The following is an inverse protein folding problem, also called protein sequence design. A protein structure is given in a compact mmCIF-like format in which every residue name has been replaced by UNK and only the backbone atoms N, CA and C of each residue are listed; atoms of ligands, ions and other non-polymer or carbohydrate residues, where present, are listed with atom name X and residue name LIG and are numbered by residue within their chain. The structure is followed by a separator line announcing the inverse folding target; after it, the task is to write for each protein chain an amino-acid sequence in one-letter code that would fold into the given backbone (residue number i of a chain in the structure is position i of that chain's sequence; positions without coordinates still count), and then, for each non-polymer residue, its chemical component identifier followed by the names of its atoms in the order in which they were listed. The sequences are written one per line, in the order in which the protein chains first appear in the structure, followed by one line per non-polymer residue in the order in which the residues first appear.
data_IF_360890952154
#
_entry.id   IF_360890952154
#
_cell.length_a   1.000
_cell.length_b   1.000
_cell.length_c   1.000
_cell.angle_alpha   90.00
_cell.angle_beta   90.00
_cell.angle_gamma   90.00
#
_symmetry.space_group_name_H-M   'P 1'
#
loop_
_entity.id
_entity.type
_entity.pdbx_description
1 polymer ?
#
# COMPACT_ATOMS: atom_id res chain seq x y z
N UNK A 1 22.45 12.67 -18.90
CA UNK A 1 20.98 12.10 -20.11
C UNK A 1 20.21 13.13 -20.00
N UNK A 2 19.79 13.97 -20.92
CA UNK A 2 18.44 14.51 -20.70
C UNK A 2 16.92 14.03 -20.44
N UNK A 3 16.49 13.94 -19.09
CA UNK A 3 15.33 13.22 -18.95
C UNK A 3 13.80 13.94 -19.83
N UNK A 4 14.20 14.36 -20.60
CA UNK A 4 13.04 15.94 -21.27
C UNK A 4 12.16 14.90 -22.56
N UNK A 5 13.26 13.91 -22.66
CA UNK A 5 12.78 13.49 -23.99
C UNK A 5 12.74 12.00 -24.36
N UNK A 6 12.43 11.27 -23.13
CA UNK A 6 12.42 9.83 -23.31
C UNK A 6 11.24 9.55 -22.97
N UNK A 7 10.44 9.39 -24.54
CA UNK A 7 9.16 9.19 -24.90
C UNK A 7 9.27 7.42 -24.63
N UNK A 8 8.83 7.38 -23.39
CA UNK A 8 8.35 5.74 -22.88
C UNK A 8 7.03 5.41 -23.59
N UNK A 9 7.09 5.46 -24.74
CA UNK A 9 5.66 4.93 -25.66
C UNK A 9 5.66 3.16 -24.80
N UNK A 10 5.16 2.95 -23.80
CA UNK A 10 4.46 1.76 -23.96
C UNK A 10 3.13 1.69 -24.40
N UNK A 11 2.61 0.75 -25.68
CA UNK A 11 1.54 0.89 -25.65
C UNK A 11 0.45 -0.51 -25.22
N UNK A 12 -0.03 -0.48 -24.16
CA UNK A 12 -0.77 -1.85 -23.64
C UNK A 12 -1.47 -2.53 -24.44
N UNK A 13 -2.68 -1.88 -25.21
CA UNK A 13 -3.82 -2.22 -26.08
C UNK A 13 -3.05 -2.89 -27.26
N UNK A 14 -2.07 -2.03 -28.03
CA UNK A 14 -1.71 -2.88 -29.24
C UNK A 14 -0.85 -3.98 -29.13
N UNK A 15 0.15 -3.64 -28.04
CA UNK A 15 1.54 -4.61 -27.56
C UNK A 15 0.59 -5.73 -27.34
N UNK A 16 1.40 -7.11 -27.68
CA UNK A 16 1.09 -8.13 -27.10
C UNK A 16 1.86 -8.20 -25.48
N UNK A 17 0.90 -9.57 -24.65
CA UNK A 17 1.85 -9.32 -23.48
C UNK A 17 2.58 -10.16 -23.36
N UNK A 18 4.04 -9.53 -22.68
CA UNK A 18 4.92 -10.22 -22.56
C UNK A 18 4.73 -11.51 -22.19
N UNK A 19 5.40 -12.52 -22.65
CA UNK A 19 5.81 -13.98 -22.30
C UNK A 19 6.58 -13.82 -21.48
N UNK A 20 6.13 -15.23 -20.18
CA UNK A 20 7.25 -15.73 -19.01
C UNK A 20 8.53 -15.50 -19.14
N UNK A 21 8.72 -15.88 -20.38
CA UNK A 21 9.99 -15.73 -20.63
C UNK A 21 11.13 -14.38 -21.42
N UNK A 22 10.00 -13.60 -22.31
CA UNK A 22 10.07 -12.75 -22.55
C UNK A 22 10.78 -11.49 -21.31
N UNK A 23 9.87 -11.65 -19.84
CA UNK A 23 9.71 -11.12 -18.85
C UNK A 23 11.28 -11.38 -18.06
N UNK A 24 11.39 -12.38 -18.32
CA UNK A 24 12.34 -13.48 -17.65
C UNK A 24 13.89 -12.11 -17.85
N UNK A 25 14.00 -12.35 -19.84
CA UNK A 25 15.05 -11.88 -20.40
C UNK A 25 14.93 -10.44 -19.79
N UNK A 26 13.88 -9.30 -20.01
CA UNK A 26 13.52 -8.28 -19.69
C UNK A 26 14.42 -7.87 -18.39
N UNK A 27 13.62 -8.57 -17.40
CA UNK A 27 14.49 -8.13 -16.16
C UNK A 27 15.73 -8.89 -15.68
N UNK A 28 16.53 -9.52 -16.87
CA UNK A 28 17.61 -10.12 -16.42
C UNK A 28 18.41 -9.20 -17.19
N UNK A 29 17.99 -8.35 -17.79
CA UNK A 29 18.38 -7.20 -18.57
C UNK A 29 18.88 -5.82 -17.54
N UNK A 30 17.41 -5.62 -17.04
CA UNK A 30 17.17 -4.45 -15.82
C UNK A 30 18.42 -5.11 -14.60
N UNK A 31 18.55 -5.96 -14.38
CA UNK A 31 19.53 -6.40 -13.29
C UNK A 31 20.63 -6.43 -13.60
N UNK A 32 20.92 -6.92 -15.25
CA UNK A 32 22.76 -6.44 -15.50
C UNK A 32 23.04 -4.78 -15.46
N UNK A 33 22.04 -3.81 -16.05
CA UNK A 33 22.09 -2.41 -15.95
C UNK A 33 22.39 -1.83 -14.38
N UNK A 34 21.62 -2.54 -13.43
CA UNK A 34 21.62 -2.47 -11.99
C UNK A 34 22.89 -2.79 -11.51
N UNK A 35 23.46 -3.33 -12.01
CA UNK A 35 25.11 -4.42 -11.37
C UNK A 35 25.98 -2.58 -11.63
N UNK A 36 25.48 -2.27 -13.06
CA UNK A 36 26.45 -1.22 -13.61
C UNK A 36 26.41 0.35 -13.30
N UNK A 37 25.45 0.45 -12.67
CA UNK A 37 25.15 1.86 -12.09
C UNK A 37 23.99 1.40 -10.99
N UNK A 38 24.44 1.64 -9.58
CA UNK A 38 23.85 1.89 -8.69
C UNK A 38 23.45 3.28 -8.56
N UNK A 39 21.73 3.19 -8.11
CA UNK A 39 21.02 4.21 -8.41
C UNK A 39 21.24 4.96 -7.08
N UNK A 40 21.44 6.09 -7.25
CA UNK A 40 21.80 6.95 -5.88
C UNK A 40 20.58 6.19 -4.79
N UNK A 41 21.53 6.45 -3.22
CA UNK A 41 20.59 5.95 -2.12
C UNK A 41 19.28 6.47 -2.37
N UNK A 42 17.64 5.60 -2.22
CA UNK A 42 16.93 6.37 -1.93
C UNK A 42 16.83 7.41 -0.66
N UNK A 43 16.58 8.61 -0.64
CA UNK A 43 16.47 9.58 0.41
C UNK A 43 15.94 8.44 1.92
N UNK A 44 16.90 8.66 2.58
CA UNK A 44 17.25 8.07 3.98
C UNK A 44 15.78 8.64 4.53
N UNK A 45 14.56 8.12 4.61
CA UNK A 45 13.67 8.09 5.74
C UNK A 45 14.15 8.55 6.96
N UNK A 46 14.41 9.84 7.65
CA UNK A 46 14.68 10.17 9.20
C UNK A 46 13.81 9.01 9.58
N UNK A 47 14.97 8.63 10.80
CA UNK A 47 14.17 7.74 11.68
C UNK A 47 13.01 8.51 12.48
N UNK A 48 12.06 8.57 12.99
CA UNK A 48 11.16 9.09 13.35
C UNK A 48 11.98 9.58 15.29
N UNK A 49 12.22 10.54 15.57
CA UNK A 49 12.69 11.09 16.53
C UNK A 49 11.77 10.92 17.90
N UNK A 50 11.73 9.97 18.37
CA UNK A 50 10.92 9.97 19.39
C UNK A 50 11.35 10.70 21.03
N UNK A 51 10.21 11.00 22.14
CA UNK A 51 10.55 11.52 23.33
C UNK A 51 11.19 10.28 23.91
N UNK A 52 12.16 9.92 25.23
CA UNK A 52 12.77 9.37 25.79
C UNK A 52 11.70 8.58 26.26
N UNK A 53 10.15 8.71 26.85
CA UNK A 53 9.48 7.85 26.99
C UNK A 53 9.14 7.08 26.05
N UNK A 54 8.41 7.42 24.75
CA UNK A 54 7.75 6.82 23.72
C UNK A 54 8.93 5.94 23.44
N UNK A 55 10.75 6.26 23.48
CA UNK A 55 11.80 4.95 22.90
C UNK A 55 11.60 3.85 24.25
N UNK A 56 11.06 4.40 25.52
CA UNK A 56 11.12 3.41 26.46
C UNK A 56 9.74 2.08 26.39
N UNK A 57 8.90 2.79 25.72
CA UNK A 57 7.35 2.00 25.56
C UNK A 57 7.78 0.97 24.33
N UNK A 58 8.53 1.65 23.16
CA UNK A 58 8.84 0.79 22.04
C UNK A 58 9.76 -0.60 22.18
N UNK A 59 10.69 -0.17 23.17
CA UNK A 59 11.40 -1.00 23.90
C UNK A 59 10.40 -1.97 25.03
N UNK A 60 10.09 -1.29 25.60
CA UNK A 60 8.93 -2.89 26.30
C UNK A 60 8.53 -3.76 25.60
N UNK A 61 7.83 -2.81 24.35
CA UNK A 61 6.84 -3.83 22.96
C UNK A 61 7.54 -4.84 22.43
N UNK A 62 8.63 -3.92 22.23
CA UNK A 62 9.91 -4.72 21.47
C UNK A 62 10.72 -5.80 22.25
N UNK A 63 10.25 -5.91 23.25
CA UNK A 63 10.55 -6.76 24.47
C UNK A 63 9.45 -7.54 24.53
N UNK A 64 8.33 -7.61 24.60
CA UNK A 64 6.83 -8.38 24.63
C UNK A 64 6.54 -8.09 25.86
N UNK A 65 6.71 -7.13 26.77
CA UNK A 65 6.75 -7.08 28.13
C UNK A 65 5.20 -6.89 28.33
N UNK A 66 4.08 -7.44 29.29
CA UNK A 66 2.71 -6.85 29.00
C UNK A 66 3.10 -5.30 30.35
N UNK A 67 2.36 -4.44 30.22
CA UNK A 67 2.04 -2.99 30.67
C UNK A 67 1.21 -3.22 31.52
N UNK A 68 2.10 -3.22 33.05
CA UNK A 68 1.22 -2.92 34.09
C UNK A 68 0.72 -1.32 34.71
N UNK A 69 -0.08 -1.24 33.93
CA UNK A 69 -0.39 0.57 33.87
C UNK A 69 -1.26 1.09 35.14
N UNK A 70 -2.20 0.00 35.12
CA UNK A 70 -3.65 0.14 36.15
C UNK A 70 -3.95 -0.96 36.96
N UNK A 71 -3.86 -1.07 38.13
CA UNK A 71 -4.11 -2.05 39.16
C UNK A 71 -5.15 -2.18 39.30
N UNK A 72 -6.77 -2.94 38.82
CA UNK A 72 -8.05 -2.93 38.60
C UNK A 72 -8.51 -3.89 39.89
N UNK A 73 -7.25 -4.79 40.22
CA UNK A 73 -8.26 -5.41 41.48
C UNK A 73 -8.69 -4.56 43.17
N UNK A 74 -7.69 -3.63 43.01
CA UNK A 74 -7.98 -2.03 44.05
C UNK A 74 -9.55 -2.11 44.36
N UNK A 75 -10.03 -2.10 42.95
CA UNK A 75 -11.82 -1.80 43.04
C UNK A 75 -12.32 -3.10 42.84
N UNK A 76 -12.19 -3.95 42.54
CA UNK A 76 -13.56 -5.20 42.61
C UNK A 76 -13.61 -5.62 43.75
N UNK A 77 -12.39 -5.90 44.76
CA UNK A 77 -12.29 -6.32 46.00
C UNK A 77 -12.88 -5.55 47.49
N UNK A 78 -13.91 -5.34 47.59
CA UNK A 78 -13.89 -5.04 49.31
C UNK A 78 -13.30 -6.11 50.36
N UNK A 79 -12.14 -5.86 51.00
CA UNK A 79 -11.71 -6.70 51.85
C UNK A 79 -12.50 -6.53 53.02
N UNK A 80 -12.56 -7.35 53.90
CA UNK A 80 -13.96 -7.85 54.77
C UNK A 80 -12.94 -6.72 56.10
N UNK A 81 -14.02 -6.28 56.85
CA UNK A 81 -13.43 -5.52 57.84
C UNK A 81 -12.46 -5.99 58.52
N UNK A 82 -11.41 -6.01 59.37
CA UNK A 82 -10.69 -6.52 60.18
C UNK A 82 -11.40 -6.95 61.50
N UNK A 83 -11.26 -8.32 61.56
CA UNK A 83 -11.60 -9.23 62.70
C UNK A 83 -11.61 -8.01 63.77
N UNK A 84 -12.64 -8.48 64.87
CA UNK A 84 -12.40 -7.25 66.19
C UNK A 84 -11.53 -7.98 66.98
N UNK A 85 -10.30 -7.98 66.63
CA UNK A 85 -9.29 -8.29 67.75
C UNK A 85 -8.91 -6.97 68.34
N UNK A 86 -8.53 -7.49 69.37
CA UNK A 86 -8.13 -5.90 70.57
C UNK A 86 -8.26 -4.75 69.37
N UNK A 87 -8.80 -3.54 69.66
CA UNK A 87 -9.05 -2.41 68.80
C UNK A 87 -7.69 -1.22 69.18
N UNK A 88 -6.83 -1.43 70.17
CA UNK A 88 -5.86 -0.76 70.55
C UNK A 88 -4.89 -0.58 69.94
N UNK A 89 -4.34 -1.71 69.09
CA UNK A 89 -3.20 -1.84 67.92
C UNK A 89 -2.73 -0.50 67.27
N UNK A 90 -1.64 0.29 66.93
CA UNK A 90 -1.40 1.40 66.25
C UNK A 90 -2.13 0.62 64.54
N UNK A 91 -1.63 -0.56 64.13
CA UNK A 91 -1.49 -1.20 63.20
C UNK A 91 -3.09 -1.90 62.73
N UNK A 92 -3.70 -1.97 63.83
CA UNK A 92 -5.18 -2.06 63.62
C UNK A 92 -5.90 -1.18 63.27
N UNK A 93 -5.16 0.26 64.06
CA UNK A 93 -6.01 1.49 63.47
C UNK A 93 -5.78 2.15 61.91
N UNK A 94 -4.85 1.72 61.45
CA UNK A 94 -4.27 1.87 60.23
C UNK A 94 -5.07 0.66 59.13
N UNK A 95 -4.89 -0.39 58.93
CA UNK A 95 -6.27 -1.31 58.06
C UNK A 95 -7.31 -0.39 58.34
N UNK A 96 -7.65 -0.65 59.48
CA UNK A 96 -9.40 0.08 59.49
C UNK A 96 -9.16 1.56 58.53
N UNK A 97 -8.07 2.42 58.75
CA UNK A 97 -8.75 3.49 57.92
C UNK A 97 -8.06 3.47 56.50
N UNK A 98 -7.74 2.25 56.11
CA UNK A 98 -7.30 2.00 54.79
C UNK A 98 -8.75 1.28 54.40
N UNK A 99 -9.22 0.41 55.03
CA UNK A 99 -10.41 -0.41 54.34
C UNK A 99 -11.74 0.57 54.00
N UNK A 100 -11.78 1.72 55.30
CA UNK A 100 -12.43 3.03 55.17
C UNK A 100 -12.59 3.94 53.73
N UNK A 101 -11.17 4.25 53.91
CA UNK A 101 -10.68 4.66 52.61
C UNK A 101 -11.29 4.19 51.14
N UNK A 102 -11.24 2.94 50.98
CA UNK A 102 -11.32 1.76 49.69
C UNK A 102 -12.82 1.97 50.12
N UNK A 103 -13.43 1.30 50.98
CA UNK A 103 -14.90 1.34 50.83
C UNK A 103 -15.87 2.90 50.58
N UNK A 104 -15.21 3.63 50.72
CA UNK A 104 -15.59 5.52 50.43
C UNK A 104 -15.51 5.73 49.14
N UNK A 105 -14.08 5.42 48.64
CA UNK A 105 -13.84 5.11 47.25
C UNK A 105 -14.65 4.39 46.27
N UNK A 106 -15.14 3.30 46.61
CA UNK A 106 -16.29 2.12 46.03
C UNK A 106 -17.44 3.06 45.92
N UNK A 107 -17.72 3.59 47.25
CA UNK A 107 -19.36 4.23 47.21
C UNK A 107 -19.24 5.27 46.17
N UNK A 108 -18.53 5.94 46.09
CA UNK A 108 -18.27 7.42 45.36
C UNK A 108 -18.26 6.54 43.75
N UNK A 109 -17.68 5.77 43.44
CA UNK A 109 -17.60 5.49 41.94
C UNK A 109 -18.64 4.96 41.85
N UNK A 110 -19.61 4.09 42.71
CA UNK A 110 -21.11 3.59 42.33
C UNK A 110 -21.83 4.31 42.11
N UNK A 111 -21.92 5.55 43.39
CA UNK A 111 -22.79 6.65 43.08
C UNK A 111 -22.72 7.09 41.76
N UNK A 112 -20.94 7.67 41.58
CA UNK A 112 -21.14 8.31 40.10
C UNK A 112 -22.13 7.23 38.94
N UNK A 113 -21.59 5.97 38.86
CA UNK A 113 -21.92 4.83 37.98
C UNK A 113 -23.51 5.09 37.48
N UNK A 114 -24.28 5.41 39.19
CA UNK A 114 -25.77 4.94 39.18
C UNK A 114 -26.28 6.06 38.55
N UNK A 115 -25.74 7.48 38.41
CA UNK A 115 -25.88 8.92 38.09
C UNK A 115 -25.45 8.69 36.49
N UNK A 116 -24.47 7.86 35.90
CA UNK A 116 -24.30 7.86 34.53
C UNK A 116 -24.70 7.03 33.80
N UNK A 117 -25.46 5.82 34.40
CA UNK A 117 -26.31 4.78 33.91
C UNK A 117 -27.92 5.45 34.07
N UNK A 118 -28.29 6.59 34.74
CA UNK A 118 -29.29 6.94 34.31
C UNK A 118 -29.11 8.06 33.26
N UNK A 119 -28.19 8.89 33.16
CA UNK A 119 -28.21 9.57 31.67
C UNK A 119 -28.32 8.30 30.37
N UNK A 120 -27.20 7.07 30.48
CA UNK A 120 -27.55 6.22 29.56
C UNK A 120 -29.00 5.96 28.98
N UNK A 121 -29.35 5.56 29.97
CA UNK A 121 -30.62 5.41 30.09
C UNK A 121 -31.81 6.16 29.37
N UNK A 122 -31.47 7.44 29.92
CA UNK A 122 -32.65 8.51 29.40
C UNK A 122 -31.86 9.18 27.97
N UNK A 123 -30.70 9.32 27.35
CA UNK A 123 -30.24 9.52 26.02
C UNK A 123 -29.39 9.19 25.26
N UNK A 124 -28.92 7.56 26.03
CA UNK A 124 -27.78 6.73 25.29
C UNK A 124 -28.81 6.37 23.83
N UNK A 125 -30.06 6.12 23.60
CA UNK A 125 -30.46 5.59 22.58
C UNK A 125 -29.96 6.71 21.83
N UNK A 126 -30.75 7.77 21.62
CA UNK A 126 -30.38 8.73 21.01
C UNK A 126 -29.17 9.55 20.84
N UNK A 127 -28.27 9.27 21.43
CA UNK A 127 -27.28 9.41 21.18
C UNK A 127 -26.11 8.23 20.34
N UNK A 128 -26.50 7.49 20.62
CA UNK A 128 -26.13 5.96 19.82
C UNK A 128 -26.55 6.18 17.52
N UNK A 129 -28.40 6.79 18.25
CA UNK A 129 -28.29 7.02 16.91
C UNK A 129 -27.75 7.98 16.12
N UNK A 130 -27.90 9.17 16.84
CA UNK A 130 -27.25 10.24 16.03
C UNK A 130 -25.77 9.48 15.62
N UNK A 131 -25.04 9.28 16.47
CA UNK A 131 -23.73 8.58 16.11
C UNK A 131 -24.08 7.47 15.15
N UNK A 132 -24.69 6.73 14.53
CA UNK A 132 -25.12 5.61 13.90
C UNK A 132 -25.39 7.13 12.89
N UNK A 133 -26.34 7.83 12.45
CA UNK A 133 -25.94 8.69 11.46
C UNK A 133 -25.14 9.25 11.04
N UNK A 134 -24.08 9.85 11.25
CA UNK A 134 -23.18 10.11 11.06
C UNK A 134 -21.98 9.02 10.38
N UNK A 135 -21.70 8.21 11.35
CA UNK A 135 -21.34 7.10 10.29
C UNK A 135 -21.76 6.59 8.86
N UNK A 136 -22.99 6.51 8.58
CA UNK A 136 -23.88 6.71 7.61
C UNK A 136 -23.56 7.29 6.70
N UNK A 137 -23.30 8.60 7.09
CA UNK A 137 -22.98 9.82 5.83
C UNK A 137 -21.86 9.85 5.69
N UNK A 138 -20.44 9.77 6.96
CA UNK A 138 -19.10 9.31 6.16
C UNK A 138 -19.31 8.35 5.11
N UNK A 139 -19.76 7.21 5.39
CA UNK A 139 -19.60 5.80 4.57
C UNK A 139 -20.37 6.47 3.18
N UNK A 140 -21.40 7.27 2.95
CA UNK A 140 -21.74 7.27 1.82
C UNK A 140 -20.89 7.98 0.91
N UNK A 141 -20.32 9.33 1.87
CA UNK A 141 -18.99 10.22 1.28
C UNK A 141 -18.01 9.31 0.68
N UNK A 142 -17.79 8.32 1.18
CA UNK A 142 -16.33 7.73 0.74
C UNK A 142 -16.83 6.52 -0.71
N UNK A 143 -18.14 6.13 -0.34
CA UNK A 143 -18.69 5.57 -1.22
C UNK A 143 -19.09 6.43 -2.71
N UNK A 144 -19.09 7.23 -2.58
CA UNK A 144 -19.60 8.41 -3.77
C UNK A 144 -18.20 8.97 -4.11
N UNK A 145 -17.53 8.90 -3.00
CA UNK A 145 -15.85 9.22 -3.60
C UNK A 145 -14.97 8.41 -4.62
N UNK A 146 -15.42 7.21 -4.03
CA UNK A 146 -14.89 5.77 -4.66
C UNK A 146 -15.49 5.51 -6.29
N UNK A 147 -16.54 6.14 -6.06
CA UNK A 147 -17.61 5.64 -7.20
C UNK A 147 -17.16 6.74 -8.40
N UNK A 148 -16.84 8.24 -8.20
CA UNK A 148 -16.13 9.19 -8.67
C UNK A 148 -14.90 8.43 -9.54
N UNK A 149 -14.40 8.22 -8.45
CA UNK A 149 -13.06 8.10 -9.08
C UNK A 149 -12.72 6.63 -9.77
N UNK A 150 -13.82 6.01 -9.50
CA UNK A 150 -13.92 4.55 -10.82
C UNK A 150 -14.20 5.50 -11.80
N UNK A 151 -15.43 5.79 -12.18
CA UNK A 151 -15.62 6.84 -13.09
C UNK A 151 -14.57 7.82 -13.76
N UNK A 152 -13.96 8.03 -13.53
CA UNK A 152 -12.70 8.83 -13.76
C UNK A 152 -11.82 8.23 -14.26
N UNK A 153 -11.48 6.95 -13.97
CA UNK A 153 -10.40 5.93 -14.13
C UNK A 153 -10.71 5.54 -15.18
N UNK A 154 -12.18 4.97 -15.21
CA UNK A 154 -12.92 4.06 -16.82
C UNK A 154 -12.74 5.55 -17.76
N UNK A 155 -12.94 6.40 -18.02
CA UNK A 155 -13.08 7.53 -18.71
C UNK A 155 -11.94 7.75 -19.34
N UNK A 156 -10.56 8.02 -18.08
CA UNK A 156 -9.19 7.60 -18.73
C UNK A 156 -8.28 6.12 -19.73
N UNK A 157 -8.94 5.60 -19.17
CA UNK A 157 -8.76 3.84 -19.91
C UNK A 157 -9.44 3.89 -21.18
N UNK A 158 -10.42 4.08 -21.08
CA UNK A 158 -11.32 4.68 -22.81
C UNK A 158 -10.30 5.63 -22.81
N UNK A 159 -10.46 6.86 -22.80
CA UNK A 159 -9.76 7.62 -23.88
C UNK A 159 -8.30 7.01 -24.23
N UNK A 160 -7.63 6.68 -23.54
CA UNK A 160 -5.99 5.61 -24.16
C UNK A 160 -6.40 4.48 -24.46
N UNK A 161 -7.38 3.58 -24.43
CA UNK A 161 -7.65 2.78 -25.47
C UNK A 161 -7.76 3.43 -27.04
N UNK A 162 -8.81 4.15 -26.82
CA UNK A 162 -8.87 4.89 -28.14
C UNK A 162 -7.60 5.42 -28.79
N UNK A 163 -7.35 6.28 -28.49
CA UNK A 163 -6.14 6.91 -28.72
C UNK A 163 -4.84 5.92 -29.44
N UNK A 164 -4.59 4.77 -28.57
CA UNK A 164 -4.00 3.50 -28.80
C UNK A 164 -4.38 2.62 -29.99
N UNK A 165 -5.86 2.56 -30.31
CA UNK A 165 -6.34 1.85 -31.32
C UNK A 165 -6.23 2.91 -32.54
N UNK A 166 -6.53 3.96 -32.62
CA UNK A 166 -6.66 4.83 -33.26
C UNK A 166 -4.65 4.82 -34.50
N UNK A 167 -4.25 4.47 -33.47
CA UNK A 167 -2.99 4.54 -34.23
C UNK A 167 -2.06 3.35 -34.74
N UNK A 168 -2.83 2.33 -34.18
CA UNK A 168 -2.59 0.61 -34.37
C UNK A 168 -2.35 0.56 -35.74
N UNK A 169 -3.53 1.02 -36.43
CA UNK A 169 -3.59 0.51 -38.15
C UNK A 169 -2.51 1.33 -38.85
N UNK A 170 -2.04 2.46 -38.48
CA UNK A 170 -0.87 3.13 -38.88
C UNK A 170 0.77 2.43 -38.40
N UNK A 171 0.80 1.74 -37.52
CA UNK A 171 2.02 1.00 -37.39
C UNK A 171 2.12 -0.25 -37.64
N UNK A 172 0.95 -0.71 -37.59
CA UNK A 172 0.64 -2.09 -38.78
C UNK A 172 0.85 -1.65 -40.33
N UNK A 173 0.83 -1.00 -40.66
CA UNK A 173 0.62 -0.23 -41.91
C UNK A 173 2.36 0.20 -42.45
N UNK A 174 2.86 0.72 -41.16
CA UNK A 174 4.64 1.10 -41.32
C UNK A 174 5.46 -0.14 -41.36
N UNK A 175 4.85 -1.48 -40.44
CA UNK A 175 5.72 -2.51 -40.22
C UNK A 175 5.64 -3.41 -41.51
N UNK A 176 4.44 -3.22 -41.92
CA UNK A 176 3.91 -4.19 -43.36
C UNK A 176 5.33 -3.79 -44.75
N UNK A 177 5.01 -1.81 -44.83
CA UNK A 177 5.47 -1.45 -45.84
C UNK A 177 7.12 -1.28 -45.45
N UNK A 178 7.52 -1.58 -44.23
CA UNK A 178 9.15 -2.07 -43.97
C UNK A 178 9.64 -3.30 -44.33
N UNK A 179 8.34 -4.63 -43.68
CA UNK A 179 9.06 -6.02 -44.59
C UNK A 179 9.00 -5.95 -46.07
N UNK A 180 7.94 -5.50 -46.59
CA UNK A 180 8.13 -5.19 -48.14
C UNK A 180 9.12 -4.07 -48.30
N UNK A 181 9.61 -3.28 -47.87
CA UNK A 181 10.80 -2.60 -48.39
C UNK A 181 11.93 -3.71 -48.60
N UNK A 182 12.23 -4.26 -47.33
CA UNK A 182 12.83 -4.74 -47.04
C UNK A 182 13.46 -6.39 -48.01
N UNK A 183 12.53 -7.15 -48.19
CA UNK A 183 12.17 -7.75 -49.03
C UNK A 183 12.35 -7.56 -50.85
N UNK A 184 11.77 -6.29 -50.95
CA UNK A 184 12.44 -6.07 -51.97
C UNK A 184 14.04 -5.53 -52.51
N UNK A 185 14.22 -5.19 -51.14
CA UNK A 185 15.68 -5.06 -51.61
C UNK A 185 16.75 -6.31 -51.36
N UNK A 186 15.76 -6.99 -50.56
CA UNK A 186 17.11 -8.31 -50.47
C UNK A 186 16.84 -9.27 -52.25
N UNK A 187 15.53 -9.21 -52.72
CA UNK A 187 15.07 -9.87 -53.56
C UNK A 187 16.17 -9.20 -55.40
N UNK A 188 16.66 -7.75 -55.04
CA UNK A 188 16.94 -7.23 -56.54
C UNK A 188 18.49 -7.37 -56.23
N UNK A 189 18.98 -7.56 -54.60
CA UNK A 189 20.68 -7.79 -54.45
C UNK A 189 20.40 -9.79 -54.97
N UNK A 190 19.59 -10.37 -54.35
CA UNK A 190 19.67 -11.81 -54.98
C UNK A 190 19.88 -11.76 -56.38
N UNK A 191 18.88 -10.89 -57.07
CA UNK A 191 18.87 -10.99 -58.45
C UNK A 191 20.24 -10.02 -59.04
N UNK A 192 20.56 -9.58 -58.56
CA UNK A 192 21.92 -8.51 -59.08
C UNK A 192 23.04 -9.94 -59.03
N UNK A 193 23.03 -10.32 -58.23
CA UNK A 193 24.59 -11.50 -57.97
C UNK A 193 23.63 -12.55 -58.49
N UNK A 194 22.73 -13.17 -59.13
CA UNK A 194 22.28 -14.08 -60.11
C UNK A 194 22.94 -13.70 -61.27
N UNK A 195 22.57 -12.63 -62.06
CA UNK A 195 23.03 -11.65 -63.04
C UNK A 195 24.80 -12.20 -63.12
N UNK A 196 25.17 -11.74 -62.45
CA UNK A 196 26.87 -11.31 -61.79
C UNK A 196 26.92 -12.95 -62.36
N UNK A 197 26.61 -13.64 -61.99
CA UNK A 197 26.84 -15.20 -62.28
C UNK A 197 27.27 -15.62 -63.47
N UNK A 198 25.76 -15.43 -63.82
CA UNK A 198 25.40 -15.61 -65.46
C UNK A 198 26.21 -14.93 -66.38
N UNK A 199 26.40 -13.89 -66.07
CA UNK A 199 27.72 -12.89 -67.07
C UNK A 199 29.27 -13.92 -66.44
N UNK A 200 29.47 -14.46 -65.68
CA UNK A 200 30.79 -14.60 -65.62
C UNK A 200 30.94 -16.05 -66.34
N UNK A 201 29.89 -16.63 -66.06
CA UNK A 201 29.77 -18.24 -66.80
C UNK A 201 29.59 -17.99 -68.67
N UNK A 202 29.07 -17.10 -68.60
CA UNK A 202 28.90 -17.01 -70.37
C UNK A 202 30.70 -16.27 -70.73
N UNK A 203 31.04 -15.59 -70.12
CA UNK A 203 32.25 -15.15 -70.24
C UNK A 203 33.92 -16.31 -70.24
N UNK A 204 33.40 -17.27 -69.54
CA UNK A 204 33.82 -18.25 -69.29
C UNK A 204 33.77 -19.49 -70.19
N UNK A 205 32.87 -19.53 -70.90
CA UNK A 205 31.94 -20.29 -72.40
C UNK A 205 32.65 -19.40 -73.08
N UNK A 206 32.83 -18.57 -73.70
CA UNK A 206 33.27 -17.16 -74.76
C UNK A 206 35.22 -17.35 -74.61
N UNK A 207 35.69 -17.51 -73.53
CA UNK A 207 36.77 -17.52 -73.28
C UNK A 207 38.01 -18.60 -73.10
N UNK A 208 37.38 -19.92 -73.63
CA UNK A 208 38.03 -20.99 -74.02
C UNK A 208 37.67 -21.82 -75.27
#
# INVERSE_FOLDING_TARGET
MSTLNAFHESLPYIDDEPTPAEREAAESLIRAELSTFSPAPTPNYKEPSFSPLVELELERVASKQPLKAIDLERYQTQEPFPDSGAPSTAEYRVRLADSLQKAYISYAYLDTRAQNLNLLDKWGKNAWLIGNWGLENELKGFERDLAETKRLIDVLTVARRRQQEEVAAEIKGLEENWKKGVGRTLETEIAVEQLRREVLEEMRVRGG
#
